data_IF_825873883129
#
_entry.id   IF_825873883129
#
_cell.length_a   1.000
_cell.length_b   1.000
_cell.length_c   1.000
_cell.angle_alpha   90.00
_cell.angle_beta   90.00
_cell.angle_gamma   90.00
#
_symmetry.space_group_name_H-M   'P 1'
#
loop_
_entity.id
_entity.type
_entity.pdbx_description
1 polymer ?
#
# COMPACT_ATOMS: atom_id res chain seq x y z
N UNK A 1 -7.12 14.86 17.81
CA UNK A 1 -8.02 13.88 18.28
C UNK A 1 -7.61 13.50 19.50
N UNK A 2 -8.22 12.69 20.32
CA UNK A 2 -7.81 12.56 21.77
C UNK A 2 -6.57 11.09 21.59
N UNK A 3 -5.84 11.16 22.43
CA UNK A 3 -5.07 10.41 21.92
C UNK A 3 -5.37 8.64 22.21
N UNK A 4 -6.95 8.53 23.19
CA UNK A 4 -7.52 7.10 23.60
C UNK A 4 -7.93 6.89 22.06
N UNK A 5 -8.85 7.49 21.33
CA UNK A 5 -9.44 7.37 19.71
C UNK A 5 -8.16 6.78 18.62
N UNK A 6 -6.93 7.59 18.89
CA UNK A 6 -5.94 7.12 18.35
C UNK A 6 -5.50 5.85 18.34
N UNK A 7 -5.15 6.02 19.56
CA UNK A 7 -4.61 4.57 20.06
C UNK A 7 -5.46 2.99 19.53
N UNK A 8 -6.83 3.58 19.74
CA UNK A 8 -7.88 1.92 19.46
C UNK A 8 -7.88 2.17 17.58
N UNK A 9 -7.94 3.32 17.31
CA UNK A 9 -8.03 3.46 15.94
C UNK A 9 -6.65 2.55 14.89
N UNK A 10 -5.08 3.16 15.78
CA UNK A 10 -4.33 1.97 14.75
C UNK A 10 -4.12 0.52 15.45
N UNK A 11 -4.74 0.15 17.05
CA UNK A 11 -4.12 -1.29 17.44
C UNK A 11 -5.72 -1.81 16.04
N UNK A 12 -6.83 -1.35 16.43
CA UNK A 12 -7.92 -2.22 15.31
C UNK A 12 -7.37 -2.27 14.10
N UNK A 13 -7.19 -1.22 13.43
CA UNK A 13 -6.49 -1.39 12.29
C UNK A 13 -5.45 -2.59 11.96
N UNK A 14 -4.62 -2.48 12.87
CA UNK A 14 -3.42 -3.35 12.87
C UNK A 14 -4.00 -4.82 12.94
N UNK A 15 -5.11 -5.27 13.80
CA UNK A 15 -5.40 -6.15 14.01
C UNK A 15 -6.14 -6.99 13.15
N UNK A 16 -7.01 -5.97 12.37
CA UNK A 16 -7.60 -6.20 11.14
C UNK A 16 -6.87 -6.88 9.88
N UNK A 17 -5.40 -6.13 9.73
CA UNK A 17 -4.38 -6.21 8.99
C UNK A 17 -3.80 -7.80 8.71
N UNK A 18 -3.35 -7.82 10.43
CA UNK A 18 -3.43 -9.10 10.93
C UNK A 18 -3.68 -10.30 10.84
N UNK A 19 -5.43 -10.15 10.93
CA UNK A 19 -6.52 -11.19 10.72
C UNK A 19 -6.19 -11.38 9.54
N UNK A 20 -6.75 -10.63 7.94
CA UNK A 20 -6.55 -10.78 7.07
C UNK A 20 -5.01 -11.67 6.62
N UNK A 21 -4.02 -11.24 7.12
CA UNK A 21 -2.46 -11.56 6.75
C UNK A 21 -2.70 -13.34 7.42
N UNK A 22 -3.77 -13.83 8.54
CA UNK A 22 -3.53 -14.65 9.03
C UNK A 22 -4.69 -16.00 8.19
N UNK A 23 -5.39 -15.00 7.68
CA UNK A 23 -6.79 -15.71 6.78
C UNK A 23 -6.01 -16.22 5.34
N UNK A 24 -5.36 -15.52 4.95
CA UNK A 24 -4.70 -15.80 3.18
C UNK A 24 -3.33 -16.76 4.04
N UNK A 25 -2.75 -17.09 5.43
CA UNK A 25 -1.69 -17.72 5.49
C UNK A 25 -2.15 -19.20 5.14
N UNK A 26 -4.02 -19.13 6.00
CA UNK A 26 -4.51 -20.51 6.34
C UNK A 26 -5.16 -21.26 5.29
N UNK A 27 -5.05 -20.62 4.10
CA UNK A 27 -5.21 -21.01 2.48
C UNK A 27 -3.83 -21.26 1.75
N UNK A 28 -2.97 -21.30 2.77
CA UNK A 28 -1.24 -22.07 1.92
C UNK A 28 -1.40 -23.21 2.42
N UNK A 29 -1.47 -24.28 1.36
CA UNK A 29 -1.69 -25.76 1.43
C UNK A 29 -2.83 -26.28 0.86
N UNK A 30 -4.29 -25.45 0.87
CA UNK A 30 -5.08 -25.97 -0.30
C UNK A 30 -4.95 -25.89 -1.66
N UNK A 31 -5.22 -27.01 -2.22
CA UNK A 31 -5.26 -27.10 -3.84
C UNK A 31 -5.62 -25.71 -4.43
N UNK A 32 -4.56 -24.77 -5.06
CA UNK A 32 -4.53 -23.57 -5.42
C UNK A 32 -4.73 -23.87 -7.16
N UNK A 33 -5.86 -23.23 -7.82
CA UNK A 33 -5.82 -23.19 -9.06
C UNK A 33 -4.58 -22.94 -10.04
N UNK A 34 -4.05 -23.97 -10.96
CA UNK A 34 -3.08 -24.18 -11.89
C UNK A 34 -2.96 -22.98 -12.10
N UNK A 35 -1.15 -22.58 -11.89
CA UNK A 35 -0.79 -21.35 -13.05
C UNK A 35 -1.06 -19.57 -11.91
N UNK A 36 -1.71 -19.74 -11.06
CA UNK A 36 -2.03 -18.08 -10.11
C UNK A 36 -1.21 -18.01 -8.91
N UNK A 37 -0.37 -19.57 -8.44
CA UNK A 37 0.69 -18.96 -7.82
C UNK A 37 1.92 -19.85 -7.63
N UNK A 38 1.96 -20.75 -8.93
CA UNK A 38 3.10 -21.43 -9.30
C UNK A 38 4.47 -20.56 -8.87
N UNK A 39 5.09 -19.58 -8.93
CA UNK A 39 6.61 -19.01 -8.53
C UNK A 39 6.00 -17.91 -8.36
N UNK A 40 7.29 -17.77 -6.87
CA UNK A 40 6.67 -16.02 -6.44
C UNK A 40 5.41 -16.33 -5.45
N UNK A 41 4.60 -17.29 -5.48
CA UNK A 41 4.12 -17.15 -4.64
C UNK A 41 2.40 -15.97 -4.17
N UNK A 42 2.17 -15.89 -3.06
CA UNK A 42 1.69 -13.96 -3.14
C UNK A 42 2.59 -13.02 -3.07
N UNK A 43 3.52 -13.21 -2.92
CA UNK A 43 4.92 -11.93 -2.90
C UNK A 43 4.77 -11.39 -4.30
N UNK A 44 4.32 -12.27 -5.77
CA UNK A 44 4.55 -11.76 -6.79
C UNK A 44 3.22 -9.93 -7.07
N UNK A 45 2.42 -10.26 -5.94
CA UNK A 45 0.94 -9.73 -6.23
C UNK A 45 1.51 -8.58 -5.13
N UNK A 46 1.12 -6.89 -5.72
CA UNK A 46 1.73 -5.89 -5.03
C UNK A 46 0.59 -5.36 -4.06
N UNK A 47 -0.84 -6.01 -4.26
CA UNK A 47 -1.45 -6.33 -3.40
C UNK A 47 -1.57 -6.71 -2.17
N UNK A 48 -0.80 -8.21 -2.21
CA UNK A 48 -0.27 -8.82 -1.05
C UNK A 48 1.05 -7.86 0.06
N UNK A 49 2.02 -7.99 -1.07
CA UNK A 49 3.14 -5.99 -0.40
C UNK A 49 2.68 -5.33 0.24
N UNK A 50 1.58 -4.40 -0.15
CA UNK A 50 0.99 -3.48 0.40
C UNK A 50 -0.52 -4.05 1.45
N UNK A 51 -0.85 -5.56 1.46
CA UNK A 51 -1.08 -5.64 2.71
C UNK A 51 -0.40 -5.74 4.01
N UNK A 52 1.18 -6.13 3.62
CA UNK A 52 2.25 -5.92 4.45
C UNK A 52 2.77 -4.87 4.64
N UNK A 53 2.66 -3.89 4.15
CA UNK A 53 3.37 -2.42 4.41
C UNK A 53 2.34 -2.19 5.17
N UNK A 54 0.69 -1.95 5.18
CA UNK A 54 -0.14 -1.49 5.72
C UNK A 54 -0.37 -1.98 7.12
N UNK A 55 -0.02 -3.43 7.28
CA UNK A 55 -0.04 -3.51 8.57
C UNK A 55 1.30 -3.40 9.43
N UNK A 56 2.29 -3.15 8.95
CA UNK A 56 3.84 -2.71 9.48
C UNK A 56 3.42 -1.03 10.18
N UNK A 57 2.70 -0.84 9.23
CA UNK A 57 2.69 1.08 9.07
C UNK A 57 1.81 0.97 10.82
N UNK A 58 1.02 0.56 10.30
CA UNK A 58 -0.28 0.65 11.52
C UNK A 58 0.24 -0.20 12.63
N UNK A 59 1.11 -1.41 13.03
CA UNK A 59 1.96 -1.79 14.08
C UNK A 59 2.88 -0.34 14.49
N UNK A 60 3.61 -0.08 13.71
CA UNK A 60 4.37 0.79 14.08
C UNK A 60 3.57 2.37 15.04
N UNK A 61 2.42 2.40 14.05
CA UNK A 61 1.84 3.37 14.50
C UNK A 61 1.05 3.04 16.37
N UNK A 62 0.78 2.00 16.83
CA UNK A 62 0.35 1.54 17.26
C UNK A 62 0.97 1.28 18.81
N UNK A 63 2.30 0.93 18.62
CA UNK A 63 3.31 0.59 19.39
C UNK A 63 4.17 2.40 19.47
N UNK A 64 4.13 3.33 18.68
CA UNK A 64 4.05 4.51 18.97
C UNK A 64 3.22 5.33 20.00
N UNK A 65 2.32 4.80 19.73
CA UNK A 65 1.12 4.90 20.54
C UNK A 65 0.96 4.72 22.41
N UNK A 66 1.44 3.40 22.29
CA UNK A 66 1.57 2.66 23.63
C UNK A 66 2.84 3.40 24.26
N UNK A 67 3.69 3.84 23.61
CA UNK A 67 5.06 4.34 24.23
C UNK A 67 4.88 5.67 25.56
N UNK A 68 4.69 5.36 26.32
CA UNK A 68 4.90 7.05 27.30
C UNK A 68 6.32 7.53 27.09
N UNK A 69 6.33 8.87 27.29
CA UNK A 69 7.07 10.20 27.34
C UNK A 69 7.91 10.55 25.83
N UNK A 70 7.36 10.49 25.35
CA UNK A 70 7.50 10.34 23.70
C UNK A 70 8.46 11.93 23.77
N UNK A 71 10.15 11.63 23.33
CA UNK A 71 10.49 12.92 22.44
C UNK A 71 10.20 12.81 21.05
N UNK A 72 10.11 13.99 20.58
CA UNK A 72 9.97 14.21 18.85
C UNK A 72 10.33 14.16 18.19
N UNK A 73 12.21 13.56 18.58
CA UNK A 73 12.98 13.47 17.47
C UNK A 73 13.36 11.54 17.93
N UNK A 74 12.31 11.19 18.38
CA UNK A 74 12.41 8.96 18.24
C UNK A 74 12.39 8.75 16.36
N UNK A 75 13.22 7.97 16.14
CA UNK A 75 13.83 6.89 15.20
C UNK A 75 12.16 6.43 14.76
N UNK A 76 11.59 6.05 16.06
CA UNK A 76 10.43 5.29 15.42
C UNK A 76 8.86 6.54 14.95
N UNK A 77 9.12 7.63 15.39
CA UNK A 77 8.36 8.52 14.74
C UNK A 77 8.76 8.79 13.26
N UNK A 78 10.35 8.91 12.99
CA UNK A 78 11.09 9.10 11.81
C UNK A 78 10.47 8.42 11.00
N UNK A 79 10.73 6.95 11.36
CA UNK A 79 10.58 5.63 10.47
C UNK A 79 9.17 5.91 10.03
N UNK A 80 8.26 5.51 10.81
CA UNK A 80 6.77 5.74 11.02
C UNK A 80 5.75 7.17 9.67
N UNK A 81 6.50 7.98 9.98
CA UNK A 81 6.31 9.38 9.19
C UNK A 81 6.48 8.66 7.99
N UNK A 82 8.09 8.49 7.56
CA UNK A 82 8.63 8.14 6.49
C UNK A 82 7.55 7.07 5.56
N UNK A 83 7.84 6.06 6.27
CA UNK A 83 6.70 4.65 5.95
C UNK A 83 5.15 5.12 5.62
N UNK A 84 4.44 5.87 6.23
CA UNK A 84 3.37 6.38 5.88
C UNK A 84 3.48 7.48 4.50
N UNK A 85 4.17 8.98 4.42
CA UNK A 85 3.93 9.67 3.92
C UNK A 85 4.45 8.75 2.32
N UNK A 86 5.80 8.06 2.32
CA UNK A 86 6.45 7.96 1.11
C UNK A 86 6.00 6.36 1.05
N UNK A 87 5.45 5.97 1.34
CA UNK A 87 5.29 4.30 0.81
C UNK A 87 3.33 3.72 1.07
N UNK A 88 3.25 4.06 2.42
CA UNK A 88 1.68 3.36 2.60
C UNK A 88 0.41 4.24 2.24
N UNK A 89 0.57 5.48 1.89
CA UNK A 89 -0.70 6.51 1.43
C UNK A 89 -0.29 5.96 -0.28
N UNK A 90 0.76 6.66 -0.95
CA UNK A 90 0.68 6.56 -2.27
C UNK A 90 0.07 5.11 -2.58
N UNK A 91 0.92 4.03 -2.44
CA UNK A 91 0.65 2.53 -2.81
C UNK A 91 -0.38 1.97 -2.63
N UNK A 92 -0.74 2.11 -1.31
CA UNK A 92 -1.90 1.89 -0.76
C UNK A 92 -3.49 2.71 -2.21
N UNK A 93 -3.56 3.64 -1.95
CA UNK A 93 -4.28 4.21 -2.65
C UNK A 93 -4.16 3.66 -4.20
N UNK A 94 -2.75 3.71 -4.91
CA UNK A 94 -2.34 3.39 -5.96
C UNK A 94 -3.19 2.16 -6.45
N UNK A 95 -3.14 1.01 -5.43
CA UNK A 95 -3.69 -0.62 -5.32
C UNK A 95 -5.31 -0.26 -5.27
N UNK A 96 -5.94 0.42 -4.63
CA UNK A 96 -7.14 0.49 -4.66
C UNK A 96 -7.96 1.15 -6.05
N UNK A 97 -7.15 2.29 -6.59
CA UNK A 97 -7.62 2.89 -7.93
C UNK A 97 -6.92 2.09 -8.90
N UNK A 98 -5.94 1.52 -9.01
CA UNK A 98 -5.52 0.24 -10.24
C UNK A 98 -6.47 -0.78 -10.35
N UNK A 99 -6.76 -1.06 -9.52
CA UNK A 99 -7.41 -2.79 -9.18
C UNK A 99 -9.22 -2.41 -9.65
N UNK A 100 -9.87 -0.82 -8.91
CA UNK A 100 -11.31 -0.78 -8.85
C UNK A 100 -11.08 -0.45 -10.84
N UNK A 101 -9.68 0.46 -11.29
CA UNK A 101 -10.06 0.88 -12.20
C UNK A 101 -10.02 -0.40 -13.42
N UNK A 102 -9.07 -1.20 -13.58
CA UNK A 102 -8.91 -2.85 -14.43
C UNK A 102 -10.06 -3.48 -14.20
N UNK A 103 -10.32 -3.64 -13.15
CA UNK A 103 -11.88 -4.61 -12.93
C UNK A 103 -13.13 -3.85 -13.56
N UNK A 104 -13.08 -2.40 -13.07
CA UNK A 104 -14.32 -1.66 -13.93
C UNK A 104 -15.01 -2.16 -15.41
N UNK A 105 -13.21 -1.85 -15.70
CA UNK A 105 -13.24 -2.09 -17.28
C UNK A 105 -13.00 -3.48 -17.98
N UNK A 106 -12.78 -4.23 -16.88
CA UNK A 106 -12.43 -6.09 -17.67
C UNK A 106 -11.89 -6.59 -16.07
N UNK A 107 -12.44 -7.64 -15.74
CA UNK A 107 -11.93 -8.06 -14.11
C UNK A 107 -11.02 -9.01 -15.10
N UNK A 108 -11.13 -9.63 -15.85
CA UNK A 108 -10.68 -11.34 -16.25
C UNK A 108 -8.78 -10.48 -16.24
N UNK A 109 -8.62 -8.86 -16.37
CA UNK A 109 -7.05 -8.16 -16.50
C UNK A 109 -6.40 -8.74 -14.91
N UNK A 110 -7.13 -8.67 -14.49
CA UNK A 110 -6.87 -8.07 -12.96
C UNK A 110 -7.01 -9.47 -11.89
N UNK A 111 -8.17 -9.58 -11.52
CA UNK A 111 -9.07 -10.59 -11.27
C UNK A 111 -9.75 -11.60 -11.49
N UNK A 112 -9.34 -12.37 -12.08
CA UNK A 112 -9.53 -13.49 -13.12
C UNK A 112 -11.15 -14.33 -12.15
N UNK A 113 -11.73 -14.70 -12.72
CA UNK A 113 -13.15 -15.32 -12.07
C UNK A 113 -13.36 -16.75 -11.49
N UNK A 114 -11.80 -17.38 -11.98
CA UNK A 114 -11.51 -18.36 -11.37
C UNK A 114 -10.90 -18.08 -9.70
N UNK A 115 -10.69 -16.72 -9.36
CA UNK A 115 -9.78 -16.45 -7.87
C UNK A 115 -11.44 -16.42 -7.07
N UNK A 116 -12.49 -16.81 -7.74
CA UNK A 116 -13.69 -16.50 -6.79
C UNK A 116 -13.74 -17.67 -6.24
N UNK A 117 -13.73 -19.23 -6.25
CA UNK A 117 -13.58 -20.19 -6.10
C UNK A 117 -12.89 -20.59 -4.81
N UNK A 118 -12.33 -19.42 -5.09
CA UNK A 118 -10.56 -19.58 -3.63
C UNK A 118 -10.62 -17.82 -3.06
N UNK A 119 -10.88 -17.06 -2.93
CA UNK A 119 -11.30 -15.69 -2.14
C UNK A 119 -12.53 -15.70 -2.22
N UNK A 120 -13.03 -15.79 -1.13
CA UNK A 120 -14.46 -15.03 -0.89
C UNK A 120 -14.23 -13.45 -1.09
N UNK A 121 -15.61 -12.99 -1.21
CA UNK A 121 -15.66 -11.70 -1.93
C UNK A 121 -15.20 -10.59 -0.97
N UNK A 122 -15.48 -11.07 0.60
CA UNK A 122 -14.81 -10.15 1.47
C UNK A 122 -13.12 -9.77 1.74
N UNK A 123 -12.95 -11.41 1.06
CA UNK A 123 -11.29 -10.67 1.24
C UNK A 123 -10.78 -9.99 -0.12
N UNK A 124 -11.22 -10.09 -1.06
CA UNK A 124 -11.02 -8.55 -1.91
C UNK A 124 -11.16 -7.42 -1.72
N UNK A 125 -12.84 -7.23 -1.13
CA UNK A 125 -12.97 -6.09 -0.71
C UNK A 125 -11.78 -5.55 0.42
N UNK A 126 -11.27 -6.67 1.24
CA UNK A 126 -10.75 -6.06 2.55
C UNK A 126 -9.45 -5.83 2.01
N UNK A 127 -8.58 -6.48 1.04
CA UNK A 127 -7.39 -5.77 0.72
C UNK A 127 -7.61 -4.73 -0.78
N UNK A 128 -8.75 -4.36 -0.98
CA UNK A 128 -8.38 -3.62 -2.28
C UNK A 128 -9.78 -2.42 -2.34
N UNK A 129 -10.78 -2.54 -1.26
CA UNK A 129 -11.57 -1.58 -0.78
C UNK A 129 -11.47 -0.59 0.49
N UNK A 130 -11.25 -0.93 1.20
CA UNK A 130 -11.15 -0.69 2.97
C UNK A 130 -9.68 -0.03 3.28
N UNK A 131 -8.64 -0.34 2.48
CA UNK A 131 -7.30 0.48 2.54
C UNK A 131 -7.99 1.96 2.19
N UNK A 132 -8.74 2.43 1.61
CA UNK A 132 -8.78 4.11 0.89
C UNK A 132 -9.52 4.72 2.42
N UNK A 133 -10.50 3.80 2.85
CA UNK A 133 -11.31 4.46 4.60
C UNK A 133 -9.98 4.93 5.26
N UNK A 134 -9.64 3.69 5.50
CA UNK A 134 -8.50 3.44 6.13
C UNK A 134 -7.15 4.28 6.07
N UNK A 135 -6.65 4.18 4.46
CA UNK A 135 -5.40 5.67 4.69
C UNK A 135 -5.90 6.99 4.81
N UNK A 136 -7.41 7.54 4.32
CA UNK A 136 -8.01 8.49 4.63
C UNK A 136 -8.34 8.91 5.89
N UNK A 137 -8.58 7.72 6.67
CA UNK A 137 -8.99 8.35 8.29
C UNK A 137 -7.81 8.23 8.87
N UNK A 138 -6.28 7.64 8.65
CA UNK A 138 -4.85 8.10 8.89
C UNK A 138 -4.65 9.23 9.20
N UNK A 139 -4.87 10.30 7.64
CA UNK A 139 -4.80 11.59 7.35
C UNK A 139 -5.66 12.39 8.22
N UNK A 140 -6.40 12.10 9.10
CA UNK A 140 -7.62 13.15 10.00
C UNK A 140 -6.99 12.54 10.96
N UNK A 141 -6.64 11.47 11.02
CA UNK A 141 -6.28 11.15 12.87
C UNK A 141 -4.85 11.69 13.47
N UNK A 142 -3.88 11.46 12.44
CA UNK A 142 -2.68 12.26 12.56
C UNK A 142 -1.89 13.46 11.72
N UNK A 143 -1.18 14.18 12.37
CA UNK A 143 0.04 14.94 11.20
C UNK A 143 0.92 13.67 10.76
N UNK A 144 1.80 13.70 9.46
CA UNK A 144 2.47 13.19 9.37
C UNK A 144 3.70 13.95 8.73
N UNK A 145 5.22 13.82 9.15
CA UNK A 145 6.37 14.76 8.27
C UNK A 145 6.55 13.85 6.88
N UNK A 146 6.28 14.90 5.80
CA UNK A 146 6.39 14.63 4.49
C UNK A 146 7.81 14.65 4.15
N UNK A 147 8.79 14.04 3.79
CA UNK A 147 10.26 14.15 3.59
C UNK A 147 10.03 15.07 2.43
N UNK A 148 11.60 15.83 2.10
CA UNK A 148 12.24 16.28 0.83
C UNK A 148 11.52 15.62 -0.34
N UNK A 149 10.50 15.98 -1.43
CA UNK A 149 10.01 15.77 -2.38
C UNK A 149 11.31 14.93 -3.26
N UNK A 150 11.87 15.60 -3.73
CA UNK A 150 13.32 14.97 -4.49
C UNK A 150 13.67 13.16 -3.85
N UNK A 151 13.61 13.25 -2.20
CA UNK A 151 14.04 11.89 -1.73
C UNK A 151 13.11 11.21 -1.60
N UNK A 152 11.60 11.99 -1.53
CA UNK A 152 10.77 10.61 -1.34
C UNK A 152 10.30 9.88 -3.00
N UNK A 153 10.33 10.82 -4.09
CA UNK A 153 10.48 10.40 -5.30
C UNK A 153 11.55 9.32 -5.59
N UNK A 154 12.63 9.59 -5.52
CA UNK A 154 13.96 8.60 -5.50
C UNK A 154 13.60 7.19 -4.57
N UNK A 155 12.66 7.14 -3.58
CA UNK A 155 12.59 6.29 -2.78
C UNK A 155 11.58 5.35 -3.37
N UNK A 156 10.55 6.19 -3.90
CA UNK A 156 9.44 5.64 -4.91
C UNK A 156 9.47 5.00 -6.38
N UNK A 157 10.73 5.45 -6.58
CA UNK A 157 11.47 5.51 -7.94
C UNK A 157 12.28 3.89 -7.83
N UNK A 158 13.26 4.02 -6.70
CA UNK A 158 13.65 2.91 -6.24
C UNK A 158 12.83 1.55 -5.91
N UNK A 159 12.05 1.68 -5.13
CA UNK A 159 10.65 0.88 -5.21
C UNK A 159 9.90 0.30 -6.37
N UNK A 160 9.75 1.42 -7.44
CA UNK A 160 8.97 0.74 -8.00
C UNK A 160 9.43 0.22 -9.31
N UNK A 161 10.59 0.56 -9.39
CA UNK A 161 11.71 -0.02 -10.37
C UNK A 161 12.22 -1.50 -9.34
N UNK A 162 12.65 -2.06 -8.89
CA UNK A 162 12.65 -3.02 -7.79
C UNK A 162 11.53 -4.13 -8.23
N UNK A 163 10.32 -3.17 -8.22
CA UNK A 163 9.02 -4.73 -8.71
C UNK A 163 8.82 -4.64 -9.67
N UNK A 164 8.87 -3.73 -10.48
CA UNK A 164 8.99 -4.31 -12.00
C UNK A 164 10.16 -4.86 -12.41
N UNK A 165 11.39 -5.07 -12.09
CA UNK A 165 12.31 -6.44 -12.20
C UNK A 165 11.72 -7.88 -11.82
N UNK A 166 11.41 -7.58 -10.26
CA UNK A 166 10.48 -8.45 -9.61
C UNK A 166 9.67 -9.07 -10.84
N UNK A 167 8.77 -8.53 -11.07
CA UNK A 167 7.70 -8.72 -12.14
C UNK A 167 7.67 -9.47 -13.44
N UNK A 168 8.83 -8.62 -13.84
CA UNK A 168 9.31 -9.10 -15.02
C UNK A 168 10.18 -10.40 -14.88
N UNK A 169 11.36 -10.91 -13.85
CA UNK A 169 12.00 -12.21 -13.51
C UNK A 169 10.91 -13.05 -13.51
N UNK A 170 9.71 -12.84 -13.00
CA UNK A 170 8.79 -13.96 -12.62
C UNK A 170 8.09 -14.35 -13.92
N UNK A 171 7.97 -13.35 -15.24
CA UNK A 171 7.64 -13.73 -16.55
C UNK A 171 8.95 -14.59 -16.98
N UNK A 172 9.95 -14.20 -16.64
CA UNK A 172 11.38 -14.71 -17.62
C UNK A 172 11.68 -16.18 -16.95
N UNK A 173 10.75 -16.26 -15.86
CA UNK A 173 11.07 -17.88 -14.75
C UNK A 173 9.61 -19.18 -15.34
N UNK A 174 8.77 -18.42 -15.94
CA UNK A 174 7.20 -19.20 -15.91
C UNK A 174 6.71 -18.78 -17.22
N UNK A 175 7.26 -17.95 -17.96
CA UNK A 175 6.43 -17.29 -19.00
C UNK A 175 4.94 -17.34 -18.95
N UNK A 176 4.34 -16.71 -17.77
CA UNK A 176 3.63 -16.02 -17.48
C UNK A 176 3.12 -15.17 -16.75
N UNK A 177 2.73 -14.15 -16.92
CA UNK A 177 2.56 -12.75 -16.62
C UNK A 177 1.72 -12.67 -14.95
N UNK A 178 2.35 -11.72 -13.96
CA UNK A 178 1.64 -11.41 -12.60
C UNK A 178 0.56 -11.28 -12.60
N UNK A 179 -0.06 -10.05 -13.77
CA UNK A 179 -1.02 -9.80 -14.18
C UNK A 179 -1.31 -10.13 -15.51
N UNK A 180 -3.04 -10.75 -15.95
CA UNK A 180 -3.10 -10.56 -17.62
C UNK A 180 -2.95 -9.71 -18.37
N UNK A 181 -3.12 -8.64 -17.71
CA UNK A 181 -3.35 -7.49 -18.63
C UNK A 181 -1.76 -6.74 -19.06
N UNK A 182 -0.96 -7.20 -18.23
CA UNK A 182 0.51 -7.18 -18.53
C UNK A 182 0.81 -7.98 -20.77
N UNK A 183 -0.10 -9.14 -20.29
CA UNK A 183 0.39 -9.97 -21.50
C UNK A 183 -0.17 -8.92 -23.03
N UNK A 184 -0.99 -8.39 -22.92
CA UNK A 184 -1.42 -7.24 -23.95
C UNK A 184 -0.93 -6.51 -24.65
N UNK A 185 0.20 -6.27 -23.54
CA UNK A 185 1.26 -4.92 -24.21
C UNK A 185 2.58 -5.72 -25.00
N UNK A 186 2.81 -4.48 -25.95
CA UNK A 186 4.14 -5.01 -26.95
C UNK A 186 5.38 -4.21 -25.65
N UNK A 187 6.87 -4.18 -25.99
CA UNK A 187 7.63 -3.73 -25.15
C UNK A 187 7.59 -2.36 -25.16
N UNK A 188 7.18 -1.57 -25.75
CA UNK A 188 7.00 -0.46 -25.74
C UNK A 188 5.64 0.48 -25.26
N UNK A 189 4.50 -0.59 -25.21
CA UNK A 189 3.22 -0.48 -24.16
C UNK A 189 3.50 -0.81 -22.48
N UNK A 190 4.32 -1.59 -22.87
CA UNK A 190 4.85 -2.01 -21.12
C UNK A 190 5.67 -0.73 -20.82
N UNK A 191 6.49 -0.68 -21.47
CA UNK A 191 7.32 1.11 -20.49
C UNK A 191 6.70 2.00 -20.47
N UNK A 192 5.66 2.00 -21.38
CA UNK A 192 4.13 3.09 -21.24
C UNK A 192 3.97 3.07 -20.14
N UNK A 193 3.45 1.92 -20.03
CA UNK A 193 2.61 1.59 -18.84
C UNK A 193 3.16 1.86 -17.51
N UNK A 194 4.09 0.94 -17.57
CA UNK A 194 5.28 1.73 -16.05
C UNK A 194 5.81 3.00 -15.94
N UNK A 195 5.74 3.82 -16.89
CA UNK A 195 5.61 5.63 -16.63
C UNK A 195 4.35 5.89 -16.37
N UNK A 196 3.42 5.82 -17.08
CA UNK A 196 2.21 6.22 -16.27
C UNK A 196 1.63 5.45 -15.11
N UNK A 197 2.24 4.37 -14.56
CA UNK A 197 1.33 3.85 -12.99
C UNK A 197 2.71 4.98 -12.13
N UNK A 198 4.30 5.35 -12.16
CA UNK A 198 5.07 5.49 -11.95
C UNK A 198 4.31 7.25 -11.21
N UNK A 199 4.06 8.11 -12.72
CA UNK A 199 3.23 9.15 -12.71
C UNK A 199 1.97 9.21 -11.43
N UNK A 200 0.84 8.23 -11.92
CA UNK A 200 0.32 8.43 -10.96
C UNK A 200 0.42 7.90 -9.74
N UNK A 201 1.00 6.96 -9.21
CA UNK A 201 2.04 7.00 -7.93
C UNK A 201 2.41 8.39 -6.93
N UNK A 202 3.25 9.27 -7.81
CA UNK A 202 3.63 10.14 -7.32
C UNK A 202 2.54 11.37 -7.63
N UNK A 203 1.72 11.31 -8.33
CA UNK A 203 0.54 12.10 -8.14
C UNK A 203 0.04 12.11 -6.79
N UNK A 204 -0.06 10.70 -6.25
CA UNK A 204 -0.63 10.44 -4.89
C UNK A 204 -0.09 10.60 -3.83
N UNK A 205 1.19 10.37 -4.14
CA UNK A 205 2.04 11.16 -3.13
C UNK A 205 2.05 12.81 -2.62
N UNK A 206 1.66 13.22 -3.96
CA UNK A 206 1.62 15.01 -4.13
C UNK A 206 -0.02 15.14 -3.17
N UNK A 207 -0.56 14.07 -3.27
CA UNK A 207 -1.85 14.17 -2.90
C UNK A 207 -1.93 14.09 -1.08
N UNK A 208 -1.35 13.28 -0.90
CA UNK A 208 -1.01 12.94 0.47
C UNK A 208 -0.60 14.23 1.03
N UNK A 209 0.50 14.46 0.63
CA UNK A 209 1.26 15.66 1.03
C UNK A 209 0.18 17.00 1.08
N UNK A 210 -0.13 17.34 0.23
CA UNK A 210 -1.31 18.38 0.61
C UNK A 210 -2.65 18.03 1.18
N UNK A 211 -3.38 16.76 1.03
CA UNK A 211 -4.14 16.49 2.23
C UNK A 211 -3.65 17.00 3.63
N UNK A 212 -2.61 16.18 4.12
CA UNK A 212 -1.99 16.56 5.52
C UNK A 212 -1.82 17.79 5.48
N UNK A 213 -1.25 18.96 4.83
CA UNK A 213 -1.27 19.86 5.19
C UNK A 213 -2.14 20.92 5.15
N UNK A 214 -3.13 20.69 4.30
CA UNK A 214 -4.90 21.05 4.48
C UNK A 214 -5.48 21.02 5.86
N UNK A 215 -4.83 19.41 5.97
CA UNK A 215 -5.74 19.19 7.37
C UNK A 215 -4.98 19.67 8.85
N UNK A 216 -3.50 19.85 8.64
CA UNK A 216 -3.19 19.98 9.61
C UNK A 216 -2.40 21.36 9.36
N UNK A 217 -2.41 22.27 9.15
CA UNK A 217 -1.77 23.30 8.64
C UNK A 217 -1.70 24.17 9.98
N UNK A 218 -2.70 24.01 10.49
CA UNK A 218 -2.00 25.07 12.00
C UNK A 218 -1.19 24.59 12.86
N UNK A 219 -1.34 23.22 13.22
CA UNK A 219 -0.31 22.51 14.00
C UNK A 219 0.73 22.20 13.57
N UNK A 220 1.19 22.08 11.89
CA UNK A 220 2.39 22.39 11.14
C UNK A 220 3.19 23.53 11.26
N UNK A 221 2.31 24.52 11.49
CA UNK A 221 2.74 26.14 11.94
C UNK A 221 3.57 26.07 13.34
N UNK A 222 2.41 25.69 14.31
CA UNK A 222 3.53 25.67 15.83
C UNK A 222 4.91 24.49 15.84
N UNK A 223 4.60 23.36 14.79
CA UNK A 223 5.88 22.89 15.30
C UNK A 223 7.40 23.21 14.72
N UNK A 224 7.24 23.96 13.18
CA UNK A 224 8.04 24.86 12.91
C UNK A 224 8.77 25.80 14.01
N UNK A 225 7.83 26.60 14.29
CA UNK A 225 8.09 28.41 15.51
C UNK A 225 8.51 27.53 16.56
N UNK A 226 8.27 26.26 17.11
CA UNK A 226 9.09 25.75 18.18
C UNK A 226 10.32 25.02 18.37
N UNK A 227 10.94 25.48 17.14
CA UNK A 227 12.40 24.93 16.61
C UNK A 227 12.88 26.31 16.98
#
# INVERSE_FOLDING_TARGET
MDLTLRRVYHIAVFSWYAFIVKCLAAKDGEELPPGIFVYGGPWKYLTFLNLLLQMTFFGLAAVNDLQPGKKSESVLIKCKDLLFSVFAFPVGMFVVLLFWGIFAYDRELVYPATIDTFFPPWINHAMHTFVLPVLLGEVLVQPHIYPQRKNALAALGVVGLSYLFWIVWVYLSVGIWVYPLLGHFNTAGLVGFFFFNMSVVTLLYMLGDKLNSHVWSKDMKKMTQGK
#
